data_IF_160794848876
#
_entry.id   IF_160794848876
#
_cell.length_a   1.000
_cell.length_b   1.000
_cell.length_c   1.000
_cell.angle_alpha   90.00
_cell.angle_beta   90.00
_cell.angle_gamma   90.00
#
_symmetry.space_group_name_H-M   'P 1'
#
loop_
_entity.id
_entity.type
_entity.pdbx_description
1 polymer ?
#
# COMPACT_ATOMS: atom_id res chain seq x y z
N UNK A 1 5.50 10.91 -0.09
CA UNK A 1 5.16 10.25 -0.53
C UNK A 1 4.91 10.04 -1.79
N UNK A 2 5.24 9.87 -2.84
CA UNK A 2 5.43 9.34 -4.49
C UNK A 2 3.65 8.69 -5.61
N UNK A 3 3.39 9.35 -6.34
CA UNK A 3 2.64 8.08 -6.71
C UNK A 3 3.29 7.43 -7.90
N UNK A 4 2.67 6.62 -8.21
CA UNK A 4 2.82 5.21 -8.92
C UNK A 4 3.73 5.96 -9.92
N UNK A 5 3.41 6.75 -10.73
CA UNK A 5 3.89 7.41 -11.91
C UNK A 5 4.96 8.44 -11.54
N UNK A 6 5.77 8.54 -10.48
CA UNK A 6 6.66 9.32 -9.68
C UNK A 6 7.91 8.26 -9.25
N UNK A 7 7.75 6.51 -9.21
CA UNK A 7 8.56 5.91 -8.35
C UNK A 7 9.43 5.50 -9.30
N UNK A 8 10.45 5.43 -9.40
CA UNK A 8 11.56 4.49 -10.26
C UNK A 8 11.27 3.32 -10.32
N UNK A 9 11.13 3.04 -11.59
CA UNK A 9 11.26 1.27 -11.54
C UNK A 9 12.37 0.30 -11.11
N UNK A 10 12.50 -0.27 -10.08
CA UNK A 10 13.27 -1.52 -9.69
C UNK A 10 12.37 -2.94 -9.54
N UNK A 11 13.37 -3.90 -9.89
CA UNK A 11 12.49 -5.32 -9.99
C UNK A 11 13.24 -6.10 -8.81
N UNK A 12 13.91 -5.20 -7.90
CA UNK A 12 14.49 -5.80 -6.73
C UNK A 12 13.96 -5.39 -5.62
N UNK A 13 12.22 -5.30 -5.76
CA UNK A 13 11.49 -4.80 -4.84
C UNK A 13 10.68 -5.51 -4.09
N UNK A 14 10.72 -5.38 -2.78
CA UNK A 14 9.47 -6.17 -1.81
C UNK A 14 8.38 -4.91 -1.44
N UNK A 15 7.16 -5.22 -1.80
CA UNK A 15 6.09 -4.90 -1.54
C UNK A 15 5.20 -5.03 -0.19
N UNK A 16 4.27 -4.02 0.38
CA UNK A 16 3.31 -4.37 0.84
C UNK A 16 2.23 -3.19 0.79
N UNK A 17 0.84 -3.88 0.72
CA UNK A 17 -0.12 -2.98 -0.04
C UNK A 17 -0.88 -2.64 1.62
N UNK A 18 -1.36 -1.74 1.43
CA UNK A 18 -1.96 -1.19 2.50
C UNK A 18 -2.79 -0.11 2.99
N UNK A 19 -3.65 0.02 3.70
CA UNK A 19 -4.04 1.24 4.05
C UNK A 19 -3.33 2.28 4.69
N UNK A 20 -3.01 1.64 5.85
CA UNK A 20 -2.10 1.90 6.70
C UNK A 20 -2.80 3.47 7.70
N UNK A 21 -3.72 2.90 7.85
CA UNK A 21 -4.87 4.44 8.26
C UNK A 21 -5.31 4.20 9.65
N UNK A 22 -4.76 5.04 10.68
CA UNK A 22 -4.88 4.75 11.89
C UNK A 22 -3.35 4.30 12.31
N UNK A 23 -3.24 4.62 13.71
CA UNK A 23 -2.05 3.30 13.92
C UNK A 23 -2.28 2.32 14.89
N UNK A 24 -1.51 0.95 14.37
CA UNK A 24 -1.89 -0.16 14.83
C UNK A 24 -0.84 -1.18 14.87
N UNK A 25 -0.79 -2.24 15.70
CA UNK A 25 -0.18 -2.96 16.35
C UNK A 25 0.46 -3.76 14.96
N UNK A 26 -0.73 -3.99 14.24
CA UNK A 26 -0.44 -4.99 12.81
C UNK A 26 0.14 -4.22 11.79
N UNK A 27 0.01 -3.19 11.53
CA UNK A 27 0.84 -2.23 10.63
C UNK A 27 2.71 -2.19 11.21
N UNK A 28 2.70 -2.16 12.45
CA UNK A 28 4.06 -2.71 12.89
C UNK A 28 4.32 -4.02 12.25
N UNK A 29 3.71 -5.03 12.43
CA UNK A 29 4.78 -6.92 12.21
C UNK A 29 4.44 -6.46 10.85
N UNK A 30 3.65 -5.88 9.90
CA UNK A 30 3.60 -6.06 8.50
C UNK A 30 4.64 -4.96 7.78
N UNK A 31 4.55 -3.99 8.46
CA UNK A 31 6.13 -3.30 7.98
C UNK A 31 7.74 -4.16 8.18
N UNK A 32 7.24 -4.60 9.97
CA UNK A 32 8.91 -4.64 10.08
C UNK A 32 9.26 -6.24 9.24
N UNK A 33 8.45 -7.17 8.87
CA UNK A 33 7.88 -8.09 7.98
C UNK A 33 8.69 -7.91 6.45
N UNK A 34 7.82 -6.84 6.08
CA UNK A 34 8.34 -5.97 4.84
C UNK A 34 10.01 -5.38 5.28
N UNK A 35 10.35 -5.05 6.46
CA UNK A 35 12.08 -4.51 6.17
C UNK A 35 12.83 -5.27 6.11
N UNK A 36 12.28 -7.16 7.25
CA UNK A 36 13.07 -8.31 7.27
C UNK A 36 12.99 -8.28 5.43
N UNK A 37 12.64 -8.98 4.96
CA UNK A 37 11.87 -9.29 3.92
C UNK A 37 13.10 -8.78 2.57
N UNK A 38 12.92 -6.98 3.03
CA UNK A 38 13.95 -6.76 2.14
C UNK A 38 15.22 -6.81 2.31
N UNK A 39 15.63 -6.78 3.38
CA UNK A 39 16.99 -6.85 3.64
C UNK A 39 17.50 -8.20 3.52
N UNK A 40 17.10 -9.24 3.49
CA UNK A 40 17.00 -10.26 3.26
C UNK A 40 17.52 -11.06 1.66
N UNK A 41 17.08 -10.11 0.74
CA UNK A 41 16.55 -10.02 -0.58
C UNK A 41 17.61 -8.86 -1.04
N UNK A 42 18.42 -8.23 -0.41
CA UNK A 42 19.09 -6.79 -0.51
C UNK A 42 18.29 -6.28 -1.56
N UNK A 43 16.88 -5.68 -1.07
CA UNK A 43 15.64 -5.50 -1.83
C UNK A 43 15.33 -4.25 -1.57
N UNK A 44 14.80 -3.16 -2.34
CA UNK A 44 14.55 -1.86 -1.45
C UNK A 44 12.80 -2.13 -1.04
N UNK A 45 12.60 -1.73 -0.03
CA UNK A 45 11.39 -1.90 0.82
C UNK A 45 9.85 -0.86 0.29
N UNK A 46 9.17 -1.23 -0.42
CA UNK A 46 8.20 -0.14 -0.59
C UNK A 46 6.55 -0.35 -0.26
N UNK A 47 6.19 0.95 0.56
CA UNK A 47 4.69 0.57 0.84
C UNK A 47 3.98 1.57 -0.24
N UNK A 48 2.81 0.64 -0.01
CA UNK A 48 1.67 0.82 -1.35
C UNK A 48 0.60 1.34 -0.66
N UNK A 49 0.58 2.31 -0.84
CA UNK A 49 -1.02 3.07 0.21
C UNK A 49 -1.65 3.56 -0.68
N UNK A 50 -3.31 3.82 0.08
CA UNK A 50 -4.22 4.61 -1.07
C UNK A 50 -4.69 5.62 -0.20
N UNK A 51 -4.79 7.43 -1.59
CA UNK A 51 -5.81 7.89 -1.12
C UNK A 51 -7.05 8.53 -1.86
N UNK A 52 -8.14 8.33 -1.36
CA UNK A 52 -8.87 8.53 -0.19
C UNK A 52 -8.85 7.33 0.09
N UNK A 53 -9.10 6.90 1.44
CA UNK A 53 -9.24 5.60 2.39
C UNK A 53 -10.76 4.73 1.30
N UNK A 54 -10.24 3.14 0.80
CA UNK A 54 -11.52 2.84 0.08
C UNK A 54 -12.68 3.23 0.70
N UNK A 55 -12.72 3.28 1.82
CA UNK A 55 -14.25 2.93 2.51
C UNK A 55 -14.70 4.68 2.31
N UNK A 56 -13.87 5.22 2.08
CA UNK A 56 -14.68 6.83 2.15
C UNK A 56 -14.92 6.97 0.49
N UNK A 57 -14.39 6.34 -0.29
CA UNK A 57 -14.97 6.20 -1.77
C UNK A 57 -16.36 5.17 -1.93
N UNK A 58 -16.24 4.73 -1.43
CA UNK A 58 -17.69 3.94 -1.02
C UNK A 58 -19.30 4.42 -0.28
N UNK A 59 -18.24 5.59 0.54
CA UNK A 59 -19.65 6.20 1.48
C UNK A 59 -19.95 7.56 -0.07
N UNK A 60 -21.17 7.86 0.41
CA UNK A 60 -21.95 8.39 -0.70
C UNK A 60 -21.40 10.14 0.67
N UNK A 61 -20.38 10.76 0.32
CA UNK A 61 -20.46 11.99 0.61
C UNK A 61 -21.28 12.48 1.54
N UNK A 62 -21.37 13.92 1.81
CA UNK A 62 -22.04 14.44 2.90
C UNK A 62 -21.19 14.31 4.23
N UNK A 63 -21.19 13.27 4.72
CA UNK A 63 -20.69 12.89 5.75
C UNK A 63 -19.25 12.41 5.46
N UNK A 64 -18.47 13.67 5.90
CA UNK A 64 -17.10 13.36 5.51
C UNK A 64 -16.52 12.82 6.75
N UNK A 65 -16.46 11.49 6.47
CA UNK A 65 -15.73 10.21 6.76
C UNK A 65 -14.30 10.77 7.65
N UNK A 66 -13.47 11.56 8.52
CA UNK A 66 -12.42 12.01 8.94
C UNK A 66 -11.54 10.83 8.90
N UNK A 67 -10.51 10.71 8.15
CA UNK A 67 -9.88 9.97 8.08
C UNK A 67 -8.97 9.83 10.22
N UNK A 68 -8.54 8.52 10.27
CA UNK A 68 -8.16 8.43 11.57
C UNK A 68 -6.50 8.87 11.40
N UNK A 69 -6.00 8.96 10.14
CA UNK A 69 -4.96 9.96 10.01
C UNK A 69 -4.81 10.16 8.67
N UNK A 70 -4.38 11.44 9.13
CA UNK A 70 -4.37 12.84 7.55
C UNK A 70 -2.80 11.78 6.72
N UNK A 71 -2.49 12.19 5.47
CA UNK A 71 -1.24 11.52 4.76
C UNK A 71 -0.30 12.03 5.03
N UNK A 72 -0.49 12.81 5.44
CA UNK A 72 1.35 13.46 6.46
C UNK A 72 1.41 12.92 7.54
N UNK A 73 0.53 12.72 8.07
CA UNK A 73 0.74 11.74 9.04
C UNK A 73 1.15 10.61 9.14
N UNK A 74 0.57 9.86 7.85
CA UNK A 74 0.56 8.96 7.45
C UNK A 74 2.13 8.23 7.18
N UNK A 75 2.65 9.67 6.12
CA UNK A 75 3.77 9.41 5.70
C UNK A 75 4.50 9.78 6.81
N UNK A 76 5.01 10.19 7.64
CA UNK A 76 5.70 10.45 9.24
C UNK A 76 6.01 8.95 9.51
N UNK A 77 4.85 8.39 9.95
CA UNK A 77 4.70 7.02 10.82
C UNK A 77 5.54 6.17 10.05
N UNK A 78 4.56 6.07 8.32
CA UNK A 78 5.78 4.93 7.95
C UNK A 78 7.01 5.45 7.36
N UNK A 79 7.63 6.62 7.73
CA UNK A 79 9.04 6.73 7.14
C UNK A 79 9.73 6.65 8.56
N UNK A 80 9.00 6.59 9.57
CA UNK A 80 9.40 6.29 11.10
C UNK A 80 10.16 5.00 10.90
N UNK A 81 9.56 4.35 10.31
CA UNK A 81 10.31 2.95 10.27
C UNK A 81 11.49 2.53 9.35
N UNK A 82 11.64 3.45 8.46
CA UNK A 82 12.61 3.18 7.46
C UNK A 82 12.78 2.43 6.44
N UNK A 83 11.18 3.10 5.70
CA UNK A 83 11.08 1.98 4.53
C UNK A 83 11.70 3.32 3.25
N UNK A 84 12.35 2.02 2.47
CA UNK A 84 12.75 3.09 1.11
C UNK A 84 12.00 3.87 0.56
N UNK A 85 10.45 3.23 0.14
CA UNK A 85 9.62 3.91 -0.37
C UNK A 85 7.84 4.03 -0.05
N UNK A 86 7.76 4.85 -0.50
CA UNK A 86 6.64 4.92 -0.38
C UNK A 86 5.42 5.46 -1.47
N UNK A 87 4.20 4.81 -1.70
CA UNK A 87 3.96 4.88 -3.08
C UNK A 87 2.24 5.13 -2.54
N UNK A 88 1.68 6.21 -3.06
CA UNK A 88 0.07 6.57 -2.62
C UNK A 88 -0.24 6.26 -4.77
N UNK A 89 -1.46 5.25 -4.39
CA UNK A 89 -2.28 5.31 -5.49
C UNK A 89 -3.93 5.86 -4.99
N UNK A 90 -4.41 6.91 -5.93
CA UNK A 90 -5.47 7.47 -5.82
C UNK A 90 -6.80 6.57 -5.94
N UNK A 91 -7.41 6.03 -5.05
CA UNK A 91 -8.56 4.83 -4.54
C UNK A 91 -9.85 5.73 -5.67
N UNK A 92 -9.90 6.24 -6.70
CA UNK A 92 -11.17 6.61 -7.44
C UNK A 92 -12.13 5.17 -8.24
N UNK A 93 -12.99 5.34 -8.85
CA UNK A 93 -14.01 4.41 -8.74
C UNK A 93 -13.50 3.69 -10.01
N UNK A 94 -12.65 3.80 -10.93
CA UNK A 94 -11.79 3.47 -11.58
C UNK A 94 -10.97 2.44 -11.10
N UNK A 95 -10.17 2.71 -9.49
CA UNK A 95 -8.93 1.67 -9.21
C UNK A 95 -9.96 0.95 -8.41
N UNK A 96 -11.26 1.01 -8.18
CA UNK A 96 -12.13 0.87 -7.28
C UNK A 96 -12.62 -0.62 -7.70
N UNK A 97 -12.62 -0.01 -9.44
CA UNK A 97 -13.45 -1.41 -10.46
C UNK A 97 -12.03 -2.41 -10.91
N UNK A 98 -10.79 -1.79 -10.87
CA UNK A 98 -9.96 -2.67 -11.72
C UNK A 98 -9.58 -4.24 -10.99
N UNK A 99 -9.83 -4.91 -11.66
CA UNK A 99 -9.38 -6.13 -11.84
C UNK A 99 -8.25 -6.47 -11.21
N UNK A 100 -8.04 -7.38 -10.16
CA UNK A 100 -6.98 -7.75 -9.55
C UNK A 100 -5.68 -8.18 -10.29
N UNK A 101 -6.10 -8.81 -11.18
CA UNK A 101 -4.37 -8.92 -11.79
C UNK A 101 -3.94 -7.83 -12.53
N UNK A 102 -4.44 -6.75 -13.22
CA UNK A 102 -4.63 -5.82 -13.58
C UNK A 102 -3.68 -4.61 -12.83
N UNK A 103 -4.18 -4.52 -11.38
CA UNK A 103 -3.51 -3.97 -10.48
C UNK A 103 -2.22 -4.75 -10.20
N UNK A 104 -2.09 -5.74 -10.57
CA UNK A 104 -0.89 -6.66 -9.82
C UNK A 104 0.21 -6.30 -11.35
N UNK A 105 -0.34 -6.56 -12.39
CA UNK A 105 0.39 -6.27 -13.92
C UNK A 105 1.26 -4.27 -13.46
N UNK A 106 0.09 -3.40 -12.70
CA UNK A 106 0.76 -2.28 -12.62
C UNK A 106 1.91 -1.80 -11.70
N UNK A 107 1.78 -2.84 -10.64
CA UNK A 107 2.49 -2.21 -9.71
C UNK A 107 4.06 -3.54 -10.26
N UNK A 108 3.99 -4.01 -11.12
CA UNK A 108 5.23 -5.19 -11.44
C UNK A 108 5.31 -4.14 -12.48
N UNK A 109 5.06 -3.43 -13.45
CA UNK A 109 5.63 -3.12 -14.44
C UNK A 109 5.79 -1.17 -13.61
N UNK A 110 5.19 -1.03 -12.83
CA UNK A 110 5.79 0.42 -12.35
C UNK A 110 6.47 0.28 -11.71
N UNK A 111 6.45 -0.68 -10.68
CA UNK A 111 7.58 -0.12 -9.35
C UNK A 111 8.61 -1.49 -9.27
N UNK A 112 7.99 -2.84 -10.37
CA UNK A 112 8.72 -3.64 -10.29
C UNK A 112 8.89 -4.63 -8.63
N UNK A 113 8.46 -5.59 -8.82
CA UNK A 113 8.34 -6.78 -7.53
C UNK A 113 9.16 -7.75 -7.72
N UNK A 114 9.54 -7.84 -6.46
CA UNK A 114 10.56 -8.91 -6.24
C UNK A 114 9.42 -9.79 -5.10
N UNK A 115 8.92 -9.71 -4.27
CA UNK A 115 8.33 -10.28 -2.87
C UNK A 115 6.92 -9.51 -2.24
N UNK A 116 5.96 -10.15 -1.97
CA UNK A 116 5.17 -9.28 -1.43
C UNK A 116 4.52 -9.85 -0.36
N UNK A 117 4.49 -8.68 0.66
CA UNK A 117 4.23 -9.50 2.23
C UNK A 117 2.86 -8.86 2.11
N UNK A 118 2.00 -9.73 2.91
CA UNK A 118 0.68 -9.30 3.24
C UNK A 118 0.26 -9.65 4.63
N UNK A 119 -0.28 -8.39 5.08
CA UNK A 119 -0.66 -8.37 6.34
C UNK A 119 -1.61 -9.05 6.82
N UNK A 120 -2.53 -9.45 7.92
CA UNK A 120 -3.99 -10.49 7.84
C UNK A 120 -4.94 -9.06 8.05
N UNK A 121 -4.63 -8.25 7.54
CA UNK A 121 -5.81 -6.91 7.43
C UNK A 121 -6.22 -6.88 5.83
N UNK A 122 -7.45 -7.59 5.57
CA UNK A 122 -8.28 -7.64 4.44
C UNK A 122 -9.03 -6.51 3.88
N UNK A 123 -8.67 -5.12 5.03
CA UNK A 123 -9.27 -3.87 4.23
C UNK A 123 -9.72 -3.59 3.00
N UNK A 124 -9.06 -4.50 2.30
CA UNK A 124 -9.01 -4.22 0.53
C UNK A 124 -10.31 -4.68 -0.05
N UNK A 125 -11.04 -5.26 0.79
CA UNK A 125 -11.90 -5.79 0.00
C UNK A 125 -11.99 -7.26 -0.49
N UNK A 126 -12.96 -7.48 -0.79
CA UNK A 126 -12.66 -9.06 -1.71
C UNK A 126 -11.96 -9.73 -2.87
N UNK A 127 -11.59 -8.62 -3.35
CA UNK A 127 -10.58 -9.01 -4.89
C UNK A 127 -9.20 -8.88 -4.33
N UNK A 128 -8.94 -8.25 -3.71
CA UNK A 128 -7.38 -7.90 -2.99
C UNK A 128 -7.29 -9.54 -1.88
N UNK A 129 -8.44 -9.80 -1.27
CA UNK A 129 -8.11 -10.88 -0.42
C UNK A 129 -7.89 -12.09 -1.05
N UNK A 130 -8.24 -12.20 -2.29
CA UNK A 130 -8.08 -13.57 -2.83
C UNK A 130 -7.08 -13.57 -3.44
N UNK A 131 -6.09 -12.80 -3.39
CA UNK A 131 -4.27 -13.16 -4.38
C UNK A 131 -3.80 -14.05 -3.08
N UNK A 132 -3.51 -15.22 -3.26
CA UNK A 132 -2.72 -15.88 -2.90
C UNK A 132 -1.54 -15.86 -3.88
N UNK A 133 -0.69 -15.38 -3.63
CA UNK A 133 0.83 -15.69 -4.28
C UNK A 133 1.71 -16.42 -3.83
#
# INVERSE_FOLDING_TARGET
MKTIDQISFDKNSVITIGTFDGVHLGHKLIIEELLKKASEHAARSVVVTFYPHPQDVLRIKGDSVKLLTSQDEKEIYLNSFGVDEIVIIDFDSETANTPWQDFCDLLRNQIGVSHIVFGHDHAFGKNLSLIHI
#
